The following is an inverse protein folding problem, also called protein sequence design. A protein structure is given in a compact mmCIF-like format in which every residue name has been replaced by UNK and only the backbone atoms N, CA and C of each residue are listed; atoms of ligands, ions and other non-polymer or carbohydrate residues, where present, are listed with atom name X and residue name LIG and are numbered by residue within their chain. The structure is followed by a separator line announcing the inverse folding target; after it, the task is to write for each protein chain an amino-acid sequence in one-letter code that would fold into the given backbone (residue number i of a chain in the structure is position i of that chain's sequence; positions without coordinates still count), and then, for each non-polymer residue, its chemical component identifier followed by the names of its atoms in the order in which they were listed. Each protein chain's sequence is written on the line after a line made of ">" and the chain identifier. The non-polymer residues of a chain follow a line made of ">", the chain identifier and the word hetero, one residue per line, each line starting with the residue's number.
data_IF_967101970490
#
_entry.id   IF_967101970490
#
_cell.length_a   1.000
_cell.length_b   1.000
_cell.length_c   1.000
_cell.angle_alpha   90.00
_cell.angle_beta   90.00
_cell.angle_gamma   90.00
#
_symmetry.space_group_name_H-M   'P 1'
#
loop_
_entity.id
_entity.type
_entity.pdbx_description
1 polymer ?
#
# COMPACT_ATOMS: atom_id res chain seq x y z
N UNK A 1 -27.47 4.26 19.65
CA UNK A 1 -26.06 4.29 19.66
C UNK A 1 -24.74 3.78 18.49
N UNK A 2 -25.80 3.68 17.80
CA UNK A 2 -25.25 3.34 16.24
C UNK A 2 -24.34 4.58 15.67
N UNK A 3 -25.13 5.77 15.51
CA UNK A 3 -25.08 7.17 15.67
C UNK A 3 -23.68 7.75 16.02
N UNK A 4 -23.04 6.89 17.55
CA UNK A 4 -22.17 7.61 17.98
C UNK A 4 -20.83 6.29 17.76
N UNK A 5 -21.34 5.13 17.19
CA UNK A 5 -20.03 4.75 16.61
C UNK A 5 -19.47 5.62 15.16
N UNK A 6 -20.41 5.71 14.37
CA UNK A 6 -20.57 7.15 13.12
C UNK A 6 -19.67 7.75 13.30
N UNK A 7 -20.30 8.44 14.66
CA UNK A 7 -19.54 9.84 14.60
C UNK A 7 -18.34 9.74 15.11
N UNK A 8 -17.84 8.73 16.05
CA UNK A 8 -16.69 8.60 16.53
C UNK A 8 -15.17 8.17 15.22
N UNK A 9 -16.15 7.30 14.59
CA UNK A 9 -14.89 6.96 12.75
C UNK A 9 -14.96 8.39 12.21
N UNK A 10 -15.65 8.85 12.29
CA UNK A 10 -16.13 10.20 11.59
C UNK A 10 -14.81 11.17 12.21
N UNK A 11 -15.12 11.48 13.16
CA UNK A 11 -13.98 12.11 14.05
C UNK A 11 -12.54 11.48 14.00
N UNK A 12 -12.50 10.35 14.32
CA UNK A 12 -10.85 9.99 14.49
C UNK A 12 -10.55 9.77 13.69
N UNK A 13 -11.15 9.42 11.86
CA UNK A 13 -10.66 9.54 10.31
C UNK A 13 -10.16 10.87 10.56
N UNK A 14 -11.06 11.90 10.75
CA UNK A 14 -10.81 13.08 10.66
C UNK A 14 -9.13 13.33 11.09
N UNK A 15 -8.80 13.05 12.55
CA UNK A 15 -7.97 13.31 13.50
C UNK A 15 -6.24 12.33 12.50
N UNK A 16 -6.98 11.37 11.92
CA UNK A 16 -6.05 10.83 10.74
C UNK A 16 -5.80 11.77 9.42
N UNK A 17 -6.85 12.34 9.00
CA UNK A 17 -6.34 12.96 7.84
C UNK A 17 -5.61 14.21 8.21
N UNK A 18 -5.75 15.31 9.05
CA UNK A 18 -5.42 16.17 9.87
C UNK A 18 -4.05 16.29 10.60
N UNK A 19 -3.15 14.76 10.67
CA UNK A 19 -2.19 14.85 11.70
C UNK A 19 -1.44 15.59 12.03
N UNK A 20 -1.20 15.87 10.87
CA UNK A 20 0.45 16.98 10.35
C UNK A 20 -0.22 18.27 11.36
N UNK A 21 -1.58 18.56 10.75
CA UNK A 21 -2.10 19.70 11.37
C UNK A 21 -2.20 19.91 13.39
N UNK A 22 -2.45 18.69 13.69
CA UNK A 22 -2.83 18.76 15.30
C UNK A 22 -1.64 18.01 16.03
N UNK A 23 -0.69 17.68 15.22
CA UNK A 23 0.91 17.20 15.72
C UNK A 23 -0.08 15.86 16.33
N UNK A 24 -0.51 15.01 16.11
CA UNK A 24 -0.57 14.09 16.83
C UNK A 24 -0.44 12.73 15.89
N UNK A 25 0.22 11.75 15.85
CA UNK A 25 0.59 10.65 15.03
C UNK A 25 -0.97 9.70 14.84
N UNK A 26 -1.11 9.59 13.34
CA UNK A 26 -2.62 8.55 13.03
C UNK A 26 -2.78 7.10 13.71
N UNK A 27 -1.94 6.65 14.16
CA UNK A 27 -1.71 5.74 15.36
C UNK A 27 -2.72 5.48 16.38
N UNK A 28 -2.17 6.46 16.95
CA UNK A 28 -3.12 7.46 18.20
C UNK A 28 -4.62 7.29 17.97
N UNK A 29 -4.90 8.25 16.78
CA UNK A 29 -5.95 7.93 16.62
C UNK A 29 -7.01 6.59 16.13
N UNK A 30 -6.07 5.84 15.31
CA UNK A 30 -6.74 4.88 14.67
C UNK A 30 -6.81 3.66 15.63
N UNK A 31 -6.28 3.88 16.75
CA UNK A 31 -6.44 2.38 17.97
C UNK A 31 -7.18 3.27 18.99
N UNK A 32 -7.65 4.58 18.98
CA UNK A 32 -8.26 4.92 19.97
C UNK A 32 -9.59 5.03 19.57
N UNK A 33 -9.68 4.90 18.19
CA UNK A 33 -11.17 4.33 17.46
C UNK A 33 -11.61 3.29 17.60
N UNK A 34 -10.81 2.46 17.31
CA UNK A 34 -11.35 1.27 17.64
C UNK A 34 -11.79 0.46 18.46
N UNK A 35 -10.67 1.15 19.75
CA UNK A 35 -11.25 0.63 21.35
C UNK A 35 -12.34 1.14 20.81
N UNK A 36 -13.19 2.34 21.19
CA UNK A 36 -14.04 3.15 21.46
C UNK A 36 -15.14 2.27 20.47
N UNK A 37 -15.01 2.68 19.66
CA UNK A 37 -15.85 1.83 18.79
C UNK A 37 -16.34 0.81 18.99
N UNK A 38 -15.53 -0.31 19.03
CA UNK A 38 -16.02 -1.66 19.97
C UNK A 38 -16.58 -1.68 21.28
N UNK A 39 -15.71 -0.65 22.11
CA UNK A 39 -16.32 -0.29 23.41
C UNK A 39 -17.96 -0.18 23.78
N UNK A 40 -18.26 0.61 22.46
CA UNK A 40 -19.81 1.09 22.42
C UNK A 40 -20.73 0.43 22.19
N UNK A 41 -19.99 -0.49 21.14
CA UNK A 41 -20.32 -1.51 20.53
C UNK A 41 -20.91 -2.83 21.46
N UNK A 42 -19.82 -3.34 22.53
CA UNK A 42 -19.93 -4.39 23.35
C UNK A 42 -21.16 -3.68 24.72
N UNK A 43 -20.74 -2.59 25.25
CA UNK A 43 -21.39 -2.15 26.35
C UNK A 43 -23.10 -1.83 26.18
N UNK A 44 -23.60 -1.39 24.86
CA UNK A 44 -24.93 -0.93 24.28
C UNK A 44 -25.66 -1.93 23.43
N UNK A 45 -24.75 -3.09 24.08
CA UNK A 45 -24.90 -4.58 23.12
C UNK A 45 -25.74 -4.37 21.58
N UNK A 46 -25.54 -3.75 20.66
CA UNK A 46 -25.94 -3.27 19.62
C UNK A 46 -25.77 -4.83 18.25
N UNK A 47 -27.10 -4.64 17.73
CA UNK A 47 -26.80 -5.61 17.10
C UNK A 47 -25.55 -6.45 16.18
N UNK A 48 -25.43 -7.25 15.68
CA UNK A 48 -24.47 -7.80 15.25
C UNK A 48 -25.42 -8.54 13.67
N UNK A 49 -24.91 -7.81 12.85
CA UNK A 49 -25.85 -8.24 11.91
C UNK A 49 -25.00 -9.00 10.21
N UNK A 50 -25.70 -10.05 9.78
CA UNK A 50 -25.19 -10.77 8.85
C UNK A 50 -26.14 -10.43 7.65
N UNK A 51 -25.54 -10.51 6.45
CA UNK A 51 -26.26 -10.10 5.54
C UNK A 51 -26.59 -11.80 4.40
N UNK A 52 -28.21 -11.86 4.37
CA UNK A 52 -28.48 -12.79 4.11
C UNK A 52 -29.14 -12.66 2.79
N UNK A 53 -28.92 -12.77 1.20
CA UNK A 53 -30.30 -12.95 0.38
C UNK A 53 -30.10 -10.87 -0.73
N UNK A 54 -28.86 -10.42 0.47
CA UNK A 54 -29.01 -8.90 -0.11
C UNK A 54 -29.72 -7.49 0.75
N UNK A 55 -29.84 -8.49 2.13
CA UNK A 55 -31.00 -8.04 3.11
C UNK A 55 -29.58 -8.13 4.47
N UNK A 56 -29.98 -7.32 5.27
CA UNK A 56 -29.51 -7.26 6.57
C UNK A 56 -30.06 -8.19 7.66
N UNK A 57 -29.98 -9.04 8.54
CA UNK A 57 -30.27 -9.93 9.87
C UNK A 57 -29.69 -9.80 10.74
N UNK A 58 -30.05 -9.53 12.33
CA UNK A 58 -29.53 -9.83 13.34
C UNK A 58 -29.23 -11.38 13.50
N UNK A 59 -27.77 -11.17 14.08
CA UNK A 59 -27.18 -12.64 13.95
C UNK A 59 -28.14 -13.75 15.36
N UNK A 60 -28.25 -12.62 16.58
CA UNK A 60 -29.26 -12.80 17.41
C UNK A 60 -30.47 -11.77 17.92
N UNK A 61 -31.80 -13.09 18.50
CA UNK A 61 -32.68 -12.42 18.73
C UNK A 61 -32.44 -11.96 20.09
N UNK A 62 -31.57 -12.33 21.22
CA UNK A 62 -31.35 -12.27 22.01
C UNK A 62 -30.47 -11.87 22.53
N UNK A 63 -30.53 -11.06 24.03
CA UNK A 63 -29.35 -10.21 24.14
C UNK A 63 -27.84 -10.93 24.38
N UNK A 64 -28.32 -12.00 25.09
CA UNK A 64 -27.02 -12.99 25.54
C UNK A 64 -26.23 -13.24 24.38
N UNK A 65 -27.49 -13.80 23.24
CA UNK A 65 -26.81 -14.70 22.27
C UNK A 65 -25.99 -13.00 21.35
N UNK A 66 -26.63 -11.84 21.33
CA UNK A 66 -26.12 -10.79 20.57
C UNK A 66 -24.66 -10.47 21.36
N UNK A 67 -24.79 -10.54 22.62
CA UNK A 67 -23.38 -10.25 23.12
C UNK A 67 -22.44 -11.26 22.68
N UNK A 68 -22.70 -12.97 22.53
CA UNK A 68 -21.89 -13.76 22.30
C UNK A 68 -21.36 -13.44 20.32
N UNK A 69 -22.55 -13.14 19.97
CA UNK A 69 -21.58 -12.51 18.33
C UNK A 69 -20.82 -11.78 18.66
N UNK A 70 -21.26 -10.59 19.49
CA UNK A 70 -20.13 -9.20 18.94
C UNK A 70 -18.60 -9.79 19.53
N UNK A 71 -18.45 -10.87 20.52
CA UNK A 71 -17.05 -11.51 21.20
C UNK A 71 -16.74 -12.50 19.52
N UNK A 72 -17.42 -12.87 19.11
CA UNK A 72 -17.25 -13.55 17.81
C UNK A 72 -16.73 -12.92 16.85
N UNK A 73 -17.50 -11.35 16.74
CA UNK A 73 -16.90 -11.31 15.66
C UNK A 73 -15.98 -10.30 15.86
N UNK A 74 -15.33 -9.57 17.01
CA UNK A 74 -14.66 -9.04 17.61
C UNK A 74 -12.88 -10.11 16.73
N UNK A 75 -13.17 -11.25 17.87
CA UNK A 75 -12.35 -12.22 17.16
C UNK A 75 -11.79 -12.79 15.95
N UNK A 76 -13.24 -12.89 15.02
CA UNK A 76 -12.94 -12.92 13.66
C UNK A 76 -12.37 -11.94 12.96
N UNK A 77 -12.49 -10.77 13.04
CA UNK A 77 -12.27 -9.82 12.81
C UNK A 77 -10.38 -9.01 13.36
N UNK A 78 -10.31 -9.71 14.05
CA UNK A 78 -8.75 -9.45 14.78
C UNK A 78 -8.09 -10.44 14.15
N UNK A 79 -8.44 -12.26 14.07
CA UNK A 79 -7.82 -13.12 13.33
C UNK A 79 -7.47 -12.97 11.76
N UNK A 80 -8.15 -12.30 11.08
CA UNK A 80 -8.30 -11.71 9.74
C UNK A 80 -6.87 -10.28 9.17
N UNK A 81 -7.69 -9.58 10.56
CA UNK A 81 -6.46 -8.77 10.59
C UNK A 81 -5.32 -9.49 10.81
N UNK A 82 -5.08 -9.66 11.95
CA UNK A 82 -3.58 -10.60 12.12
C UNK A 82 -2.83 -11.04 10.88
N UNK A 83 -3.99 -11.77 10.12
CA UNK A 83 -3.24 -12.39 8.55
C UNK A 83 -2.36 -11.61 7.95
N UNK A 84 -3.43 -10.34 8.00
CA UNK A 84 -2.68 -8.69 7.37
C UNK A 84 -1.03 -8.83 7.25
N UNK A 85 -1.35 -8.11 8.85
CA UNK A 85 0.16 -7.86 9.77
C UNK A 85 1.15 -8.71 10.07
N UNK A 86 1.25 -9.86 10.28
CA UNK A 86 1.74 -10.65 9.89
C UNK A 86 2.31 -11.30 8.56
N UNK A 87 1.29 -10.96 7.29
CA UNK A 87 2.26 -10.72 6.04
C UNK A 87 3.61 -9.46 6.20
N UNK A 88 3.06 -8.54 6.52
CA UNK A 88 3.82 -7.02 6.33
C UNK A 88 4.73 -6.95 7.51
N UNK A 89 4.74 -7.74 8.57
CA UNK A 89 6.24 -8.07 9.64
C UNK A 89 6.54 -8.28 8.42
N UNK A 90 6.44 -9.27 7.88
CA UNK A 90 7.39 -10.43 7.13
C UNK A 90 8.12 -9.79 6.14
N UNK A 91 7.06 -9.50 5.25
CA UNK A 91 7.67 -8.26 3.94
C UNK A 91 8.65 -7.37 4.44
N UNK A 92 8.21 -6.83 5.11
CA UNK A 92 9.12 -5.37 6.10
C UNK A 92 10.64 -5.71 6.82
N UNK A 93 10.61 -6.91 7.40
CA UNK A 93 11.55 -7.93 7.90
C UNK A 93 12.76 -7.89 6.88
N UNK A 94 11.90 -8.73 5.95
CA UNK A 94 12.80 -9.16 4.34
C UNK A 94 13.69 -7.73 3.79
N UNK A 95 12.95 -6.77 3.46
CA UNK A 95 13.49 -5.67 2.95
C UNK A 95 14.76 -4.87 3.43
N UNK A 96 13.99 -5.10 4.94
CA UNK A 96 14.93 -4.74 6.14
C UNK A 96 16.55 -5.67 6.31
N UNK A 97 16.44 -6.60 6.11
CA UNK A 97 18.04 -7.38 5.56
C UNK A 97 18.27 -7.21 4.63
N UNK A 98 17.46 -6.54 3.47
CA UNK A 98 17.92 -6.87 2.17
C UNK A 98 18.76 -5.38 2.51
N UNK A 99 18.39 -4.16 2.98
CA UNK A 99 19.15 -2.78 3.22
C UNK A 99 20.05 -3.20 4.20
N UNK A 100 20.04 -3.49 4.98
CA UNK A 100 21.27 -3.62 6.00
C UNK A 100 22.27 -4.65 5.31
N UNK A 101 22.30 -5.34 4.18
CA UNK A 101 22.97 -6.04 3.52
C UNK A 101 23.88 -4.98 2.43
N UNK A 102 23.05 -4.04 2.06
CA UNK A 102 23.53 -3.18 1.11
C UNK A 102 22.67 -3.59 -0.23
N UNK A 103 21.86 -4.80 -0.25
CA UNK A 103 21.58 -5.09 -1.90
C UNK A 103 21.25 -4.17 -2.22
N UNK A 104 20.07 -3.12 -1.97
CA UNK A 104 19.73 -1.43 -2.99
C UNK A 104 20.68 -1.13 -3.82
N UNK A 105 21.93 -0.83 -2.96
CA UNK A 105 22.88 -0.37 -3.47
C UNK A 105 23.67 -0.59 -4.84
N UNK A 106 23.03 -1.98 -5.29
CA UNK A 106 22.97 -2.66 -6.96
C UNK A 106 22.17 -1.68 -7.53
N UNK A 107 21.14 -1.15 -7.30
CA UNK A 107 20.07 -0.69 -8.23
C UNK A 107 21.24 0.86 -8.61
N UNK A 108 21.57 1.48 -7.97
CA UNK A 108 23.01 2.85 -8.28
C UNK A 108 23.50 2.24 -9.23
N UNK A 109 24.03 0.77 -9.48
CA UNK A 109 25.07 0.50 -9.97
C UNK A 109 24.96 0.36 -11.96
N UNK A 110 23.06 0.44 -11.88
CA UNK A 110 22.48 0.56 -13.40
C UNK A 110 22.30 1.54 -13.85
N UNK A 111 22.31 2.39 -12.78
CA UNK A 111 21.96 4.08 -13.23
C UNK A 111 23.37 4.49 -13.74
N UNK A 112 23.54 4.70 -15.17
CA UNK A 112 24.92 5.02 -15.42
C UNK A 112 24.19 6.19 -16.32
N UNK A 113 23.82 7.34 -16.17
CA UNK A 113 22.80 8.17 -17.08
C UNK A 113 23.44 9.38 -16.83
N UNK A 114 23.76 10.41 -17.95
CA UNK A 114 23.85 11.90 -17.09
C UNK A 114 23.20 12.35 -18.20
N UNK A 115 21.92 12.05 -19.01
CA UNK A 115 20.83 12.58 -19.44
C UNK A 115 19.71 12.44 -18.72
N UNK A 116 19.08 13.64 -18.17
CA UNK A 116 18.15 13.78 -17.45
C UNK A 116 16.62 13.14 -17.46
N UNK A 117 16.46 13.13 -18.70
CA UNK A 117 15.17 12.58 -19.23
C UNK A 117 15.71 10.92 -19.33
N UNK A 118 16.47 10.37 -19.58
CA UNK A 118 16.74 8.85 -19.62
C UNK A 118 17.17 8.32 -18.26
N UNK A 119 17.67 9.78 -16.96
CA UNK A 119 17.31 9.17 -15.65
C UNK A 119 15.89 8.99 -15.40
N UNK A 120 14.97 9.72 -15.61
CA UNK A 120 13.91 9.91 -15.49
C UNK A 120 12.51 8.24 -15.57
N UNK A 121 12.62 8.31 -16.70
CA UNK A 121 12.45 6.94 -17.32
C UNK A 121 13.16 5.63 -16.98
N UNK A 122 14.19 5.81 -16.24
CA UNK A 122 14.97 4.39 -15.44
C UNK A 122 14.55 4.76 -14.54
N UNK A 123 14.35 5.49 -13.38
CA UNK A 123 13.85 5.47 -12.28
C UNK A 123 12.51 5.23 -12.41
N UNK A 124 11.81 6.05 -12.94
CA UNK A 124 10.26 5.49 -12.69
C UNK A 124 10.07 4.38 -13.49
N UNK A 125 10.61 3.05 -13.98
CA UNK A 125 10.78 2.12 -14.44
C UNK A 125 11.22 1.03 -12.89
N UNK A 126 12.06 1.64 -12.71
CA UNK A 126 12.67 0.92 -11.23
C UNK A 126 11.87 0.90 -10.68
N UNK A 127 10.97 2.08 -9.88
CA UNK A 127 10.40 2.70 -9.29
C UNK A 127 9.09 1.59 -9.42
N UNK A 128 8.06 1.61 -11.00
CA UNK A 128 6.77 0.07 -11.06
C UNK A 128 7.38 -0.95 -10.63
N UNK A 129 8.28 -1.63 -11.42
CA UNK A 129 8.74 -2.97 -10.99
C UNK A 129 9.24 -3.09 -9.37
N UNK A 130 9.78 -2.34 -8.97
CA UNK A 130 10.50 -2.43 -7.23
C UNK A 130 9.18 -2.34 -6.96
N UNK A 131 8.43 -1.77 -7.07
CA UNK A 131 7.33 -1.32 -5.88
C UNK A 131 6.36 -2.36 -5.91
N UNK A 132 6.26 -3.45 -7.18
CA UNK A 132 5.60 -4.67 -7.59
C UNK A 132 5.73 -5.66 -6.67
N UNK A 133 7.01 -5.41 -6.54
CA UNK A 133 7.50 -6.63 -5.26
C UNK A 133 7.79 -6.32 -3.75
N UNK A 134 8.43 -4.89 -3.65
CA UNK A 134 8.59 -4.49 -2.24
C UNK A 134 7.73 -4.06 -1.20
N UNK A 135 6.90 -3.15 -1.99
CA UNK A 135 6.05 -2.08 -1.82
C UNK A 135 6.41 -0.40 -2.11
N UNK A 136 5.08 0.18 -1.91
CA UNK A 136 5.48 1.38 -3.11
C UNK A 136 5.97 2.79 -1.52
N UNK A 137 6.20 1.96 -0.09
CA UNK A 137 6.54 3.31 0.80
C UNK A 137 8.48 2.86 0.79
N UNK A 138 8.30 1.75 1.03
CA UNK A 138 10.02 1.19 0.76
C UNK A 138 10.35 1.47 -0.27
N UNK A 139 10.21 1.35 -1.73
CA UNK A 139 10.74 1.51 -2.83
C UNK A 139 10.73 2.99 -2.68
N UNK A 140 10.06 3.92 -2.72
CA UNK A 140 9.88 5.56 -2.72
C UNK A 140 10.92 6.14 -2.36
N UNK A 141 11.13 5.36 -0.44
CA UNK A 141 12.38 5.99 0.51
C UNK A 141 13.85 6.00 -0.23
N UNK A 142 13.97 3.96 -0.87
CA UNK A 142 15.30 3.98 -1.48
C UNK A 142 15.82 4.44 -2.35
N UNK A 143 14.57 5.16 -3.50
CA UNK A 143 15.13 5.75 -4.87
C UNK A 143 15.28 6.89 -4.72
N UNK A 144 14.63 8.09 -3.59
CA UNK A 144 14.66 9.08 -2.79
C UNK A 144 16.07 9.34 -2.48
N UNK A 145 16.54 7.88 -1.82
CA UNK A 145 17.63 8.57 -1.19
C UNK A 145 18.84 8.15 -2.60
N UNK A 146 18.55 7.49 -3.26
CA UNK A 146 19.34 7.22 -4.62
C UNK A 146 19.66 8.67 -5.58
N UNK A 147 18.82 8.89 -5.75
CA UNK A 147 18.39 10.17 -6.05
C UNK A 147 19.04 11.89 -5.50
N UNK A 148 19.14 11.22 -4.52
CA UNK A 148 20.01 12.49 -3.57
C UNK A 148 21.46 12.25 -3.66
N UNK A 149 21.49 11.33 -4.07
CA UNK A 149 23.08 11.29 -4.51
C UNK A 149 23.45 11.43 -5.84
N UNK A 150 22.47 11.48 -6.93
CA UNK A 150 22.39 11.18 -8.10
C UNK A 150 22.60 12.80 -8.39
N UNK A 151 21.55 13.96 -7.78
CA UNK A 151 20.90 15.08 -8.05
C UNK A 151 21.57 15.91 -6.60
N UNK A 152 22.33 16.62 -7.01
CA UNK A 152 22.32 17.88 -5.62
C UNK A 152 21.12 18.63 -5.56
N UNK A 153 21.09 19.26 -7.03
CA UNK A 153 19.78 20.32 -6.89
C UNK A 153 18.65 19.79 -6.03
N UNK A 154 18.22 20.57 -5.15
CA UNK A 154 16.54 20.09 -4.87
C UNK A 154 15.70 20.17 -5.27
N UNK A 155 15.47 21.47 -6.06
CA UNK A 155 14.52 21.48 -7.18
C UNK A 155 14.57 20.75 -7.97
N UNK A 156 15.35 19.95 -8.81
CA UNK A 156 15.43 19.26 -9.73
C UNK A 156 14.78 17.67 -8.68
N UNK A 157 15.64 17.59 -7.96
CA UNK A 157 15.00 16.35 -6.93
C UNK A 157 13.52 16.06 -6.63
N UNK A 158 12.86 17.18 -6.30
CA UNK A 158 11.30 17.53 -6.34
C UNK A 158 10.09 16.57 -7.07
N UNK A 159 10.77 17.05 -8.43
CA UNK A 159 10.20 16.72 -9.22
C UNK A 159 10.21 15.41 -9.90
N UNK A 160 11.43 14.45 -9.92
CA UNK A 160 12.08 13.30 -9.70
C UNK A 160 11.19 12.19 -8.64
N UNK A 161 11.09 12.74 -7.10
CA UNK A 161 10.44 12.49 -6.20
C UNK A 161 9.22 12.24 -6.29
N UNK A 162 8.36 13.16 -6.39
CA UNK A 162 6.83 13.25 -7.13
C UNK A 162 6.55 12.50 -7.92
N UNK A 163 7.39 11.88 -9.12
CA UNK A 163 7.02 10.95 -9.98
C UNK A 163 7.19 9.63 -9.65
N UNK A 164 8.75 9.46 -8.98
CA UNK A 164 8.48 7.86 -8.17
C UNK A 164 7.64 7.89 -7.41
N UNK A 165 6.61 8.43 -7.09
CA UNK A 165 5.48 8.26 -5.76
C UNK A 165 4.16 8.12 -6.76
N UNK A 166 4.40 8.64 -7.49
CA UNK A 166 3.07 8.05 -8.87
C UNK A 166 3.71 6.78 -9.45
N UNK A 167 5.43 6.32 -10.01
CA UNK A 167 5.66 5.18 -10.18
C UNK A 167 5.39 4.32 -9.12
N UNK A 168 5.64 4.34 -8.38
CA UNK A 168 5.59 3.32 -7.28
C UNK A 168 3.88 2.86 -7.27
N UNK A 169 3.24 4.48 -6.71
CA UNK A 169 1.71 3.88 -6.28
C UNK A 169 1.58 3.05 -7.55
N UNK A 170 1.64 3.43 -9.18
CA UNK A 170 1.02 2.26 -9.98
C UNK A 170 1.81 1.07 -10.50
N UNK A 171 2.69 0.70 -9.42
CA UNK A 171 3.73 0.25 -9.37
C UNK A 171 2.92 -1.20 -8.38
N UNK A 172 2.62 -0.64 -7.34
CA UNK A 172 2.17 -1.81 -6.52
C UNK A 172 0.58 -1.71 -6.74
N UNK A 173 -0.42 -1.49 -7.54
CA UNK A 173 -1.88 -1.86 -7.54
C UNK A 173 -1.90 -2.75 -8.81
N UNK A 174 -0.76 -3.03 -9.23
CA UNK A 174 -0.91 -4.35 -10.52
C UNK A 174 -0.46 -6.03 -9.69
N UNK A 175 0.16 -5.83 -8.41
CA UNK A 175 1.06 -7.07 -7.69
C UNK A 175 0.38 -7.15 -6.37
N UNK A 176 0.02 -8.57 -5.94
CA UNK A 176 -0.75 -8.77 -4.79
C UNK A 176 0.39 -8.31 -3.31
N UNK A 177 1.39 -7.68 -3.90
CA UNK A 177 2.30 -7.91 -2.54
C UNK A 177 2.98 -6.67 -2.81
N UNK A 178 2.66 -5.93 -3.78
CA UNK A 178 3.33 -4.30 -4.09
C UNK A 178 2.61 -3.02 -3.62
N UNK A 179 1.39 -3.26 -2.52
CA UNK A 179 0.52 -2.28 -1.65
C UNK A 179 0.16 -3.22 -0.74
N UNK A 180 -0.03 -2.54 0.52
CA UNK A 180 -1.00 -3.29 1.49
C UNK A 180 -2.42 -3.24 0.92
N UNK A 181 -3.00 -2.40 0.04
CA UNK A 181 -4.57 -2.36 -0.40
C UNK A 181 -4.46 -3.69 -1.26
N UNK A 182 -3.72 -3.61 -2.35
CA UNK A 182 -3.88 -5.37 -2.95
C UNK A 182 -3.49 -6.37 -2.73
N UNK A 183 -2.56 -6.45 -1.23
CA UNK A 183 -2.30 -7.56 -0.37
C UNK A 183 -3.76 -7.73 0.54
N UNK A 184 -4.39 -6.79 1.14
CA UNK A 184 -5.40 -6.71 1.57
C UNK A 184 -7.01 -7.47 0.89
N UNK A 185 -6.89 -7.12 -0.22
CA UNK A 185 -7.83 -8.03 -1.39
C UNK A 185 -7.60 -9.16 -1.59
N UNK A 186 -6.06 -9.92 -1.95
CA UNK A 186 -5.73 -10.63 -2.18
C UNK A 186 -5.47 -11.88 -0.82
N UNK A 187 -5.24 -11.39 -0.04
CA UNK A 187 -5.32 -12.02 1.57
C UNK A 187 -6.95 -12.55 1.75
N UNK A 188 -7.84 -11.58 1.53
CA UNK A 188 -9.14 -11.55 1.57
C UNK A 188 -10.28 -12.29 1.18
N UNK A 189 -9.35 -13.25 -0.50
CA UNK A 189 -9.53 -13.78 -1.58
C UNK A 189 -10.82 -13.08 -2.52
N UNK A 190 -10.57 -11.65 -2.32
CA UNK A 190 -11.61 -10.96 -3.31
C UNK A 190 -10.67 -10.35 -4.88
N UNK A 191 -9.60 -10.88 -5.09
CA UNK A 191 -9.07 -11.15 -6.17
C UNK A 191 -8.04 -12.29 -6.39
N UNK A 192 -7.14 -13.23 -7.28
CA UNK A 192 -6.32 -13.41 -7.36
C UNK A 192 -5.11 -13.23 -7.72
N UNK A 193 -3.82 -14.01 -7.53
CA UNK A 193 -2.26 -12.86 -7.83
C UNK A 193 -2.03 -12.82 -9.46
N UNK A 194 -3.21 -14.18 -10.08
CA UNK A 194 -2.69 -13.76 -11.96
C UNK A 194 -3.52 -12.61 -12.35
N UNK A 195 -5.17 -12.83 -11.91
CA UNK A 195 -6.17 -12.29 -12.06
C UNK A 195 -5.97 -10.76 -11.82
N UNK A 196 -4.83 -10.43 -10.85
CA UNK A 196 -4.65 -9.11 -10.57
C UNK A 196 -3.97 -8.13 -11.40
N UNK A 197 -2.72 -9.33 -11.83
CA UNK A 197 -1.55 -9.05 -12.48
C UNK A 197 -2.77 -8.61 -14.02
N UNK A 198 -2.84 -9.49 -14.34
CA UNK A 198 -3.48 -9.27 -16.14
C UNK A 198 -4.14 -8.87 -16.57
N UNK A 199 -5.67 -7.92 -15.52
CA UNK A 199 -6.37 -6.79 -15.27
C UNK A 199 -5.66 -5.62 -15.10
N UNK A 200 -4.90 -5.75 -14.36
CA UNK A 200 -4.55 -4.06 -13.76
C UNK A 200 -2.71 -3.67 -14.15
N UNK A 201 -1.99 -4.70 -14.71
CA UNK A 201 -1.02 -3.95 -15.43
C UNK A 201 -1.02 -3.19 -15.99
N UNK A 202 -1.52 -3.80 -17.05
CA UNK A 202 -1.89 -2.63 -18.27
C UNK A 202 -2.40 -0.60 -17.74
N UNK A 203 -3.33 -0.88 -17.09
CA UNK A 203 -3.97 0.30 -16.53
C UNK A 203 -3.07 1.12 -16.14
N UNK A 204 -2.26 0.26 -15.02
CA UNK A 204 -1.23 0.57 -13.99
C UNK A 204 0.31 1.49 -14.98
N UNK A 205 0.36 0.38 -15.99
CA UNK A 205 1.55 1.15 -16.97
C UNK A 205 0.88 2.39 -17.25
N UNK A 206 -0.01 2.15 -17.70
CA UNK A 206 -0.82 3.80 -18.38
C UNK A 206 -0.42 5.05 -17.15
N UNK A 207 -0.96 4.57 -16.27
CA UNK A 207 -0.45 5.68 -15.13
C UNK A 207 0.47 5.78 -15.19
N UNK A 208 1.68 5.03 -15.38
CA UNK A 208 3.06 5.22 -15.11
C UNK A 208 3.59 5.95 -16.41
N UNK A 209 3.44 5.28 -17.76
CA UNK A 209 3.64 6.32 -19.06
C UNK A 209 3.59 7.27 -19.07
N UNK A 210 2.44 7.90 -18.84
CA UNK A 210 1.18 9.49 -19.49
C UNK A 210 2.17 10.43 -18.43
N UNK A 211 2.14 10.17 -17.04
CA UNK A 211 3.52 10.96 -16.74
C UNK A 211 4.32 11.04 -16.86
N UNK A 212 4.96 10.54 -16.94
CA UNK A 212 6.50 10.27 -17.10
C UNK A 212 6.90 11.02 -18.92
N UNK A 213 5.43 10.60 -19.63
CA UNK A 213 5.89 11.20 -20.99
C UNK A 213 5.71 12.86 -21.42
N UNK A 214 4.78 13.13 -20.28
CA UNK A 214 4.46 14.27 -20.51
C UNK A 214 6.04 15.15 -19.37
N UNK A 215 6.29 14.62 -18.73
CA UNK A 215 7.22 15.44 -18.11
C UNK A 215 8.52 15.49 -18.63
N UNK A 216 8.76 14.17 -19.40
CA UNK A 216 9.88 14.54 -20.66
C UNK A 216 10.22 15.36 -21.09
N UNK A 217 9.30 16.28 -21.84
CA UNK A 217 9.03 17.37 -22.32
C UNK A 217 9.31 18.95 -21.56
N UNK A 218 8.87 18.60 -20.15
CA UNK A 218 9.39 19.91 -19.26
C UNK A 218 10.52 20.15 -18.90
N UNK A 219 10.80 21.63 -18.93
CA UNK A 219 12.35 22.09 -19.23
C UNK A 219 13.22 21.50 -18.19
N UNK A 220 13.34 21.52 -17.07
CA UNK A 220 13.54 20.85 -15.78
C UNK A 220 13.74 19.43 -16.08
N UNK A 221 13.49 18.82 -16.73
CA UNK A 221 13.87 17.27 -17.51
C UNK A 221 15.16 17.37 -18.85
N UNK A 222 15.26 18.95 -19.58
CA UNK A 222 16.55 18.89 -20.37
C UNK A 222 17.91 19.30 -20.22
N UNK A 223 18.56 18.50 -20.98
CA UNK A 223 20.38 18.66 -20.51
C UNK A 223 20.68 17.36 -20.03
N UNK A 224 21.98 17.83 -19.17
CA UNK A 224 22.44 16.44 -18.66
C UNK A 224 22.33 17.10 -17.30
N UNK A 225 22.63 16.46 -16.48
CA UNK A 225 22.69 16.21 -15.21
C UNK A 225 24.28 16.93 -14.78
N UNK A 226 24.62 17.60 -13.53
CA UNK A 226 25.69 18.11 -13.22
C UNK A 226 26.12 16.88 -12.24
N UNK A 227 27.43 16.28 -12.95
CA UNK A 227 27.81 15.08 -12.42
C UNK A 227 27.84 15.25 -10.44
N UNK A 228 27.11 15.21 -9.69
CA UNK A 228 27.42 14.79 -8.36
C UNK A 228 29.09 13.84 -8.31
N UNK A 229 29.56 13.79 -7.06
CA UNK A 229 31.18 13.22 -6.95
C UNK A 229 30.45 11.64 -6.84
N UNK A 230 30.98 10.63 -7.86
CA UNK A 230 30.82 9.64 -8.12
C UNK A 230 31.53 8.63 -6.87
N UNK A 231 30.96 8.70 -5.96
CA UNK A 231 30.95 8.04 -4.71
C UNK A 231 30.43 6.15 -4.69
N UNK A 232 31.42 5.64 -5.56
CA UNK A 232 30.96 4.36 -5.58
C UNK A 232 30.18 3.51 -3.84
N UNK A 233 28.84 3.43 -4.21
CA UNK A 233 28.43 3.16 -2.71
C UNK A 233 28.78 1.88 -2.43
N UNK A 234 29.84 1.62 -0.76
CA UNK A 234 30.45 0.42 -0.41
C UNK A 234 29.02 -0.77 -0.62
N UNK A 235 29.39 -1.83 -1.43
CA UNK A 235 28.63 -3.29 -1.13
C UNK A 235 29.53 -3.80 -0.40
N UNK A 236 28.88 -4.99 0.26
CA UNK A 236 29.40 -6.34 0.79
C UNK A 236 29.25 -7.56 -0.25
N UNK A 237 30.22 -8.24 -0.02
CA UNK A 237 30.09 -9.58 -0.71
C UNK A 237 28.98 -10.18 -0.64
N UNK A 238 28.10 -10.27 0.55
CA UNK A 238 27.08 -10.78 0.61
C UNK A 238 25.49 -9.79 -0.26
N UNK A 239 26.14 -8.58 -0.57
CA UNK A 239 24.92 -7.49 -0.78
C UNK A 239 23.99 -8.19 -2.39
N UNK A 240 24.39 -8.63 -2.91
CA UNK A 240 24.13 -9.68 -4.04
C UNK A 240 23.58 -10.92 -4.45
N UNK A 241 23.96 -11.73 -3.05
CA UNK A 241 22.90 -13.18 -3.21
C UNK A 241 21.72 -12.71 -1.80
N UNK A 242 22.12 -12.05 -0.68
CA UNK A 242 21.01 -11.44 0.14
C UNK A 242 19.67 -10.53 -0.76
N UNK A 243 19.93 -9.83 -1.55
CA UNK A 243 18.88 -9.06 -2.89
C UNK A 243 18.47 -10.20 -3.41
N UNK A 244 19.04 -10.90 -4.16
CA UNK A 244 18.70 -12.00 -4.72
C UNK A 244 17.25 -12.93 -4.33
N UNK A 245 18.03 -13.84 -3.15
CA UNK A 245 17.38 -14.47 -2.62
C UNK A 245 16.28 -14.04 -1.67
N UNK A 246 16.28 -12.42 -1.30
CA UNK A 246 15.00 -12.41 -0.82
C UNK A 246 14.30 -11.45 -2.05
N UNK A 247 14.40 -11.27 -2.87
CA UNK A 247 13.47 -11.11 -3.86
C UNK A 247 12.85 -12.58 -4.87
N UNK A 248 13.29 -13.85 -4.63
CA UNK A 248 12.96 -14.60 -4.68
C UNK A 248 11.76 -15.14 -3.71
N UNK A 249 12.41 -14.61 -2.47
CA UNK A 249 11.75 -15.31 -1.26
C UNK A 249 10.13 -15.05 -0.95
N UNK A 250 10.10 -13.29 -1.66
CA UNK A 250 9.00 -12.54 -1.71
C UNK A 250 7.93 -13.36 -3.21
N UNK A 251 8.60 -13.31 -4.15
CA UNK A 251 8.16 -13.78 -5.45
C UNK A 251 7.85 -15.29 -5.04
N UNK A 252 8.16 -15.98 -3.95
CA UNK A 252 7.58 -17.31 -4.18
C UNK A 252 6.56 -17.29 -3.30
N UNK A 253 5.93 -15.87 -2.48
CA UNK A 253 4.52 -16.36 -1.64
C UNK A 253 3.48 -16.58 -2.67
N UNK A 254 3.54 -15.62 -3.76
CA UNK A 254 2.25 -16.53 -4.32
C UNK A 254 1.90 -17.98 -4.88
N UNK A 255 3.04 -17.99 -5.23
CA UNK A 255 3.30 -19.28 -5.74
C UNK A 255 2.73 -20.30 -4.72
N UNK A 256 3.75 -20.72 -3.71
CA UNK A 256 3.18 -21.03 -2.40
C UNK A 256 1.62 -20.67 -1.86
N UNK A 257 0.79 -20.11 -2.36
CA UNK A 257 -0.50 -19.80 -1.94
C UNK A 257 -1.26 -20.79 -3.15
N UNK A 258 -0.68 -20.61 -4.22
CA UNK A 258 -1.45 -21.45 -5.38
C UNK A 258 -0.95 -22.48 -5.27
N UNK A 259 -0.25 -23.39 -4.87
CA UNK A 259 0.22 -24.84 -5.07
C UNK A 259 -0.20 -25.19 -3.53
N UNK A 260 0.01 -24.59 -2.37
CA UNK A 260 -0.87 -25.07 -0.85
C UNK A 260 -1.91 -24.92 -0.54
N UNK A 261 -2.78 -23.66 -1.10
CA UNK A 261 -3.79 -23.45 -0.61
C UNK A 261 -3.89 -22.50 0.70
N UNK A 262 -2.89 -22.51 1.53
CA UNK A 262 -2.83 -22.01 2.51
C UNK A 262 -2.73 -20.35 2.12
N UNK A 263 -2.99 -19.75 3.47
CA UNK A 263 -3.20 -18.39 3.44
C UNK A 263 -1.30 -17.58 3.14
N UNK A 264 -1.72 -16.26 2.65
CA UNK A 264 -0.33 -15.74 2.32
C UNK A 264 0.69 -15.71 3.57
N UNK A 265 0.22 -15.24 4.88
CA UNK A 265 1.34 -14.88 5.60
C UNK A 265 2.01 -16.46 6.07
N UNK A 266 1.42 -17.24 5.96
CA UNK A 266 2.11 -18.92 5.53
C UNK A 266 3.38 -18.70 4.88
N UNK A 267 2.94 -18.42 3.41
CA UNK A 267 4.46 -18.14 2.61
C UNK A 267 5.15 -17.16 2.96
N UNK A 268 4.69 -16.21 3.50
CA UNK A 268 5.51 -15.26 4.09
C UNK A 268 6.33 -15.36 5.30
N UNK A 269 5.71 -16.08 6.32
CA UNK A 269 6.62 -16.46 7.39
C UNK A 269 8.03 -17.51 6.72
N UNK A 270 7.32 -18.57 5.83
CA UNK A 270 8.31 -18.87 5.56
C UNK A 270 9.64 -18.61 4.87
N UNK A 271 9.34 -17.52 3.96
CA UNK A 271 10.18 -16.46 3.33
C UNK A 271 10.96 -15.97 4.37
N UNK A 272 10.27 -15.33 5.63
CA UNK A 272 11.35 -14.89 6.29
C UNK A 272 12.16 -15.38 7.33
N UNK A 273 11.70 -17.27 7.47
CA UNK A 273 12.56 -17.68 8.29
C UNK A 273 14.03 -18.04 7.02
N UNK A 274 13.94 -18.08 5.72
CA UNK A 274 14.64 -18.36 4.55
C UNK A 274 15.49 -17.35 4.84
N UNK A 275 14.88 -15.96 5.26
CA UNK A 275 15.90 -14.49 5.36
C UNK A 275 16.62 -13.99 6.27
N UNK A 276 16.01 -14.82 7.28
CA UNK A 276 16.76 -15.44 8.35
C UNK A 276 18.01 -16.11 8.37
N UNK A 277 17.59 -17.45 8.17
CA UNK A 277 19.06 -18.35 7.84
C UNK A 277 19.97 -17.67 7.06
N UNK A 278 19.78 -17.36 5.84
CA UNK A 278 20.65 -16.69 4.83
C UNK A 278 21.42 -15.47 5.65
N UNK A 279 20.86 -14.65 6.30
CA UNK A 279 20.85 -12.83 6.93
C UNK A 279 22.39 -13.64 8.05
N UNK A 280 22.16 -14.54 8.94
CA UNK A 280 23.01 -15.30 9.59
C UNK A 280 24.15 -16.09 9.19
N UNK A 281 23.98 -16.69 8.13
CA UNK A 281 24.68 -17.31 7.53
C UNK A 281 26.09 -16.44 6.41
N UNK A 282 25.28 -15.13 6.05
CA UNK A 282 26.00 -14.23 4.80
C UNK A 282 26.05 -13.08 5.29
N UNK A 283 26.79 -13.13 6.89
CA UNK A 283 26.97 -11.76 7.35
C UNK A 283 28.33 -11.05 6.74
N UNK A 284 28.51 -9.94 6.62
CA UNK A 284 29.44 -9.26 6.15
C UNK A 284 30.75 -9.58 6.75
N UNK A 285 31.85 -10.12 6.18
CA UNK A 285 33.20 -10.94 7.28
C UNK A 285 34.23 -9.69 7.23
N UNK A 286 33.68 -8.38 6.69
CA UNK A 286 34.78 -7.02 6.47
C UNK A 286 34.20 -6.14 7.56
N UNK A 287 33.45 -7.06 8.67
CA UNK A 287 33.05 -6.11 9.92
C UNK A 287 33.65 -6.62 11.08
N UNK A 288 34.16 -5.77 12.17
CA UNK A 288 34.63 -6.23 13.17
C UNK A 288 33.84 -6.76 14.51
N UNK A 289 34.15 -7.42 15.39
CA UNK A 289 32.95 -8.24 16.10
C UNK A 289 31.82 -7.67 16.57
N UNK A 290 31.99 -5.94 17.26
CA UNK A 290 31.09 -5.07 17.54
C UNK A 290 29.97 -5.11 16.14
N UNK A 291 30.52 -5.02 15.13
CA UNK A 291 30.03 -4.44 13.63
C UNK A 291 28.85 -5.51 13.54
N UNK A 292 28.91 -6.94 13.69
CA UNK A 292 28.21 -7.75 13.65
C UNK A 292 27.30 -8.29 14.10
N UNK A 293 26.97 -7.57 15.90
CA UNK A 293 25.46 -8.02 16.34
C UNK A 293 24.56 -6.53 15.49
N UNK A 294 25.22 -5.48 14.65
CA UNK A 294 24.29 -4.64 13.86
C UNK A 294 23.56 -5.56 12.75
N UNK A 295 24.08 -6.43 12.05
CA UNK A 295 23.51 -7.67 10.75
C UNK A 295 22.36 -8.47 11.31
N UNK A 296 22.23 -8.39 12.53
CA UNK A 296 21.33 -9.77 13.42
C UNK A 296 19.78 -9.40 12.59
N UNK A 297 18.69 -10.46 12.67
CA UNK A 297 17.66 -10.41 12.34
C UNK A 297 16.90 -9.41 13.30
N UNK A 298 16.95 -9.62 14.66
CA UNK A 298 16.70 -8.42 15.87
C UNK A 298 17.07 -7.06 15.28
N UNK A 299 17.52 -6.53 14.61
CA UNK A 299 18.39 -5.34 14.28
C UNK A 299 17.16 -5.28 13.10
N UNK A 300 16.87 -6.06 11.78
CA UNK A 300 16.20 -5.78 11.21
C UNK A 300 14.78 -5.41 11.91
N UNK A 301 14.46 -6.26 13.00
CA UNK A 301 12.84 -5.98 13.06
C UNK A 301 13.01 -4.80 13.97
N UNK A 302 14.24 -4.22 14.71
CA UNK A 302 13.72 -3.09 15.63
C UNK A 302 13.28 -1.99 14.57
N UNK A 303 13.68 -1.90 13.50
CA UNK A 303 13.77 -0.95 12.26
C UNK A 303 12.83 -0.84 11.67
N UNK A 304 11.64 -2.40 11.33
CA UNK A 304 10.58 -1.68 10.35
C UNK A 304 10.43 -0.54 11.24
N UNK A 305 9.07 0.22 10.53
CA UNK A 305 8.09 0.72 11.00
C UNK A 305 7.20 0.53 11.41
N UNK A 306 6.58 0.29 13.02
CA UNK A 306 6.21 -0.64 13.92
C UNK A 306 4.91 -0.04 14.27
N UNK A 307 4.86 1.30 14.10
CA UNK A 307 4.05 2.46 14.27
C UNK A 307 2.90 2.20 13.25
N UNK A 308 3.11 2.02 11.67
CA UNK A 308 2.49 1.40 10.30
C UNK A 308 1.60 0.12 10.90
N UNK A 309 2.30 -1.17 11.22
CA UNK A 309 1.41 -2.34 11.69
C UNK A 309 0.44 -2.00 12.85
N UNK A 310 0.45 -0.90 13.87
CA UNK A 310 -0.01 -0.52 15.09
C UNK A 310 -1.49 0.13 14.09
N UNK A 311 -1.42 1.49 13.91
CA UNK A 311 -2.10 2.03 12.63
C UNK A 311 -2.99 1.02 11.70
N UNK A 312 -1.82 0.20 10.90
CA UNK A 312 -2.96 -0.76 10.59
C UNK A 312 -3.93 -2.03 10.89
N UNK A 313 -3.51 -1.71 12.43
CA UNK A 313 -3.87 -2.89 13.46
C UNK A 313 -5.52 -2.08 13.70
N UNK A 314 -5.31 -0.69 14.20
CA UNK A 314 -6.25 -0.02 14.79
C UNK A 314 -7.44 0.53 13.66
N UNK A 315 -6.87 0.38 12.28
CA UNK A 315 -8.01 1.81 11.46
C UNK A 315 -8.96 -0.03 10.82
N UNK A 316 -8.30 -1.27 10.40
CA UNK A 316 -8.86 -2.49 10.10
C UNK A 316 -9.94 -2.41 11.17
N UNK A 317 -9.50 -2.51 12.71
CA UNK A 317 -10.57 -3.18 13.68
C UNK A 317 -11.83 -1.92 13.56
N UNK A 318 -11.24 -0.77 13.60
CA UNK A 318 -12.17 0.29 13.79
C UNK A 318 -13.51 -0.07 12.79
N UNK A 319 -12.89 -0.18 10.73
CA UNK A 319 -14.05 -0.32 10.29
C UNK A 319 -14.43 -1.80 9.95
N UNK A 320 -14.20 -2.79 10.74
CA UNK A 320 -14.78 -3.61 10.91
C UNK A 320 -15.78 -3.82 12.02
N UNK A 321 -16.01 -2.65 12.98
CA UNK A 321 -16.78 -2.42 13.99
C UNK A 321 -17.94 -1.95 13.43
N UNK A 322 -17.71 -0.89 11.98
CA UNK A 322 -18.93 -0.44 11.06
C UNK A 322 -19.30 -1.38 10.28
N UNK A 323 -18.46 -2.81 9.63
CA UNK A 323 -19.10 -3.77 9.17
C UNK A 323 -19.89 -4.37 9.88
N UNK A 324 -19.37 -4.87 11.08
CA UNK A 324 -20.73 -5.40 12.07
C UNK A 324 -21.62 -5.06 12.42
N UNK A 325 -22.08 -3.90 12.39
CA UNK A 325 -23.47 -3.66 12.41
C UNK A 325 -23.50 -3.00 10.93
N UNK A 326 -23.31 -3.07 10.21
CA UNK A 326 -24.02 -3.57 8.89
C UNK A 326 -24.10 -2.19 8.46
N UNK A 327 -23.65 -0.89 8.64
CA UNK A 327 -23.71 0.42 8.21
C UNK A 327 -22.84 0.69 6.76
N UNK A 328 -21.57 -0.11 6.76
CA UNK A 328 -21.09 -0.74 5.37
C UNK A 328 -21.84 -0.49 4.41
N UNK A 329 -22.64 -1.92 4.27
CA UNK A 329 -23.75 -2.04 3.78
C UNK A 329 -24.83 -1.28 3.31
N UNK A 330 -25.30 -0.71 4.41
CA UNK A 330 -26.57 0.47 4.51
C UNK A 330 -25.80 1.82 3.68
N UNK A 331 -24.88 1.82 3.80
CA UNK A 331 -24.12 3.16 2.98
C UNK A 331 -23.49 2.60 1.74
N UNK A 332 -23.57 1.72 1.26
CA UNK A 332 -23.24 0.74 -0.45
C UNK A 332 -24.88 0.77 -0.74
N UNK A 333 -25.46 0.26 0.12
CA UNK A 333 -27.11 0.07 -0.75
C UNK A 333 -27.61 1.55 -1.29
N UNK A 334 -27.40 2.49 -0.57
CA UNK A 334 -27.88 4.13 -0.44
C UNK A 334 -26.88 4.66 -1.54
N UNK A 335 -25.62 4.27 -1.45
CA UNK A 335 -24.65 4.89 -2.96
C UNK A 335 -25.36 4.56 -4.23
N UNK A 336 -25.40 3.36 -4.35
CA UNK A 336 -25.90 2.31 -5.30
C UNK A 336 -27.42 3.18 -5.75
N UNK A 337 -28.26 2.99 -5.04
CA UNK A 337 -29.43 3.53 -5.38
C UNK A 337 -29.05 5.19 -5.64
N UNK A 338 -28.23 6.01 -5.46
CA UNK A 338 -27.81 6.99 -6.26
C UNK A 338 -27.24 7.01 -7.67
N UNK A 339 -26.50 6.30 -7.26
CA UNK A 339 -25.55 6.40 -8.44
C UNK A 339 -25.61 4.74 -9.63
N UNK A 340 -26.10 4.81 -9.85
CA UNK A 340 -26.38 3.22 -10.87
C UNK A 340 -25.42 2.61 -11.01
N UNK A 341 -23.89 3.47 -11.48
CA UNK A 341 -22.79 2.41 -11.94
C UNK A 341 -21.81 2.72 -10.97
N UNK A 342 -21.80 0.87 -10.24
CA UNK A 342 -20.17 0.66 -9.80
C UNK A 342 -19.22 1.33 -9.96
N UNK A 343 -19.08 1.15 -10.73
CA UNK A 343 -17.34 2.14 -11.87
C UNK A 343 -17.80 3.33 -11.34
N UNK A 344 -18.67 4.21 -11.52
CA UNK A 344 -18.60 5.72 -10.89
C UNK A 344 -18.43 5.65 -9.45
N UNK A 345 -19.02 4.78 -8.65
CA UNK A 345 -18.92 4.41 -7.34
C UNK A 345 -17.19 4.47 -7.19
N UNK A 346 -16.53 3.54 -7.58
CA UNK A 346 -15.15 3.43 -7.53
C UNK A 346 -14.58 4.38 -8.39
N UNK A 347 -14.62 5.37 -9.08
CA UNK A 347 -13.58 6.26 -9.90
C UNK A 347 -13.92 7.17 -8.53
N UNK A 348 -15.21 7.38 -7.95
CA UNK A 348 -15.02 8.29 -7.19
C UNK A 348 -14.33 8.15 -5.73
N UNK A 349 -14.20 6.61 -5.21
CA UNK A 349 -13.54 6.14 -4.39
C UNK A 349 -11.65 6.35 -4.46
N UNK A 350 -11.45 5.92 -5.80
CA UNK A 350 -9.93 6.64 -6.76
C UNK A 350 -9.68 7.86 -6.25
N UNK A 351 -10.35 8.79 -6.12
CA UNK A 351 -10.36 10.73 -5.94
C UNK A 351 -10.73 10.46 -4.46
N UNK A 352 -11.43 9.84 -3.85
CA UNK A 352 -11.06 10.44 -2.25
C UNK A 352 -9.73 9.55 -1.66
N UNK A 353 -9.46 8.66 -2.12
CA UNK A 353 -7.65 8.08 -1.93
C UNK A 353 -6.98 9.36 -2.43
N UNK A 354 -6.98 10.34 -3.39
CA UNK A 354 -6.21 11.46 -3.17
C UNK A 354 -5.78 12.06 -1.48
N UNK A 355 -7.30 12.22 -0.59
CA UNK A 355 -7.10 12.60 0.61
C UNK A 355 -7.10 11.55 1.37
N UNK A 356 -7.63 11.01 1.69
CA UNK A 356 -7.44 9.61 2.20
C UNK A 356 -6.94 8.50 2.11
N UNK A 357 -5.56 8.10 3.12
CA UNK A 357 -5.11 7.02 3.44
C UNK A 357 -5.87 5.56 2.51
N UNK A 358 -5.37 4.79 1.36
CA UNK A 358 -5.77 3.87 0.74
C UNK A 358 -6.48 2.99 1.20
N UNK A 359 -5.91 2.63 1.97
CA UNK A 359 -6.25 0.94 2.56
C UNK A 359 -7.11 1.21 4.01
N UNK A 360 -7.32 2.28 4.50
CA UNK A 360 -8.74 2.32 5.58
C UNK A 360 -10.10 2.46 4.03
N UNK A 361 -9.97 3.07 2.76
CA UNK A 361 -10.97 3.16 1.68
C UNK A 361 -10.92 1.68 1.03
N UNK A 362 -10.01 0.93 0.81
CA UNK A 362 -10.62 -0.43 0.60
C UNK A 362 -10.72 -1.42 1.51
N UNK A 363 -10.40 -1.46 2.94
CA UNK A 363 -11.28 -1.91 3.59
C UNK A 363 -12.72 -1.83 3.63
N UNK A 364 -13.20 -0.35 3.92
CA UNK A 364 -14.17 -0.19 4.00
C UNK A 364 -15.30 -0.30 2.40
N UNK A 365 -14.46 -0.42 1.49
CA UNK A 365 -14.43 -1.21 0.07
C UNK A 365 -15.32 -2.41 -0.16
N UNK A 366 -14.09 -3.58 0.69
CA UNK A 366 -14.56 -4.69 1.12
C UNK A 366 -15.74 -5.22 2.09
N UNK A 367 -16.23 -4.04 2.97
CA UNK A 367 -17.51 -4.07 3.46
C UNK A 367 -18.70 -3.48 2.94
N UNK A 368 -18.80 -2.98 1.89
CA UNK A 368 -19.64 -1.97 1.20
C UNK A 368 -19.99 -3.16 0.18
N UNK A 369 -19.16 -3.84 -0.73
CA UNK A 369 -19.31 -4.97 -1.87
C UNK A 369 -19.36 -6.13 -1.11
N UNK A 370 -19.89 -7.21 -1.85
CA UNK A 370 -19.78 -8.57 -1.46
C UNK A 370 -19.96 -9.53 -2.77
N UNK A 371 -19.23 -9.14 -3.83
CA UNK A 371 -18.90 -9.57 -4.89
C UNK A 371 -17.66 -10.84 -4.75
N UNK A 372 -17.99 -11.54 -5.31
CA UNK A 372 -17.17 -13.41 -5.38
C UNK A 372 -15.50 -12.33 -6.02
N UNK A 373 -14.66 -13.87 -5.83
CA UNK A 373 -13.34 -13.28 -6.13
C UNK A 373 -13.38 -13.81 -7.61
N UNK A 374 -12.35 -12.73 -7.77
CA UNK A 374 -11.73 -11.65 -9.33
C UNK A 374 -13.24 -11.44 -10.02
N UNK A 375 -14.20 -10.50 -9.40
CA UNK A 375 -14.87 -9.60 -9.90
C UNK A 375 -14.60 -8.94 -10.50
N UNK A 376 -14.63 -8.24 -11.13
CA UNK A 376 -14.03 -6.36 -12.45
C UNK A 376 -14.11 -5.75 -11.24
N UNK A 377 -15.17 -5.60 -10.27
CA UNK A 377 -15.53 -4.55 -9.11
C UNK A 377 -13.69 -4.24 -8.12
N UNK A 378 -13.43 -5.63 -8.05
CA UNK A 378 -12.09 -5.33 -7.12
C UNK A 378 -10.62 -5.34 -7.47
N UNK A 379 -10.74 -5.35 -9.38
CA UNK A 379 -9.47 -4.84 -10.00
C UNK A 379 -9.65 -3.09 -9.94
N UNK A 380 -10.88 -2.69 -10.34
CA UNK A 380 -11.13 -1.38 -10.23
C UNK A 380 -10.81 -0.76 -9.14
N UNK A 381 -11.39 -1.28 -7.57
CA UNK A 381 -11.19 -0.86 -6.70
C UNK A 381 -9.24 -0.85 -6.18
N UNK A 382 -9.12 -2.03 -6.46
CA UNK A 382 -7.11 -1.98 -6.60
C UNK A 382 -6.91 -1.04 -7.25
N UNK A 383 -7.06 -0.99 -8.49
CA UNK A 383 -6.02 0.45 -9.13
C UNK A 383 -6.61 1.74 -9.03
N UNK A 384 -8.01 1.95 -8.09
CA UNK A 384 -8.26 3.25 -8.03
C UNK A 384 -7.83 3.62 -6.63
N UNK A 385 -7.78 2.93 -5.63
CA UNK A 385 -7.17 3.08 -4.55
C UNK A 385 -5.97 3.62 -4.36
N UNK A 386 -5.17 2.22 -4.93
CA UNK A 386 -3.29 2.17 -5.20
C UNK A 386 -2.93 3.59 -6.21
N UNK A 387 -3.37 3.62 -7.28
CA UNK A 387 -2.93 4.93 -8.33
C UNK A 387 -3.21 6.74 -7.46
N UNK A 388 -4.60 6.26 -7.18
CA UNK A 388 -5.22 7.14 -6.67
C UNK A 388 -4.50 7.77 -5.53
N UNK A 389 -4.08 7.68 -4.49
CA UNK A 389 -3.18 7.77 -3.51
C UNK A 389 -2.31 8.70 -4.13
N UNK A 390 -1.52 8.77 -5.06
CA UNK A 390 -0.37 9.89 -6.27
C UNK A 390 -1.28 11.22 -6.49
N UNK A 391 -2.40 11.11 -6.75
CA UNK A 391 -2.98 12.51 -6.82
C UNK A 391 -2.65 13.61 -6.31
N UNK A 392 -2.59 13.61 -4.82
CA UNK A 392 -2.21 14.46 -3.78
C UNK A 392 -1.23 13.84 -3.29
N UNK A 393 0.07 14.24 -2.78
CA UNK A 393 1.06 13.77 -2.05
C UNK A 393 0.77 13.38 -0.82
N UNK A 394 0.07 13.47 -0.71
CA UNK A 394 -0.84 12.95 1.13
C UNK A 394 -1.46 12.12 1.29
N UNK A 395 -2.28 11.52 0.14
CA UNK A 395 -2.59 10.35 -0.38
C UNK A 395 -2.23 9.07 -0.26
N UNK A 396 -0.75 8.89 0.17
CA UNK A 396 -0.31 7.91 0.05
C UNK A 396 0.66 7.62 0.80
N UNK A 397 1.05 6.89 1.95
CA UNK A 397 2.11 6.65 2.17
C UNK A 397 3.74 6.90 1.84
N UNK A 398 3.85 6.64 0.59
CA UNK A 398 4.75 7.01 -0.37
C UNK A 398 5.31 8.42 -0.14
N UNK A 399 3.81 9.05 -0.77
CA UNK A 399 3.78 10.47 -0.83
C UNK A 399 4.16 11.30 0.36
N UNK A 400 3.52 10.66 1.46
CA UNK A 400 3.78 11.51 2.85
C UNK A 400 5.50 11.54 2.63
N UNK A 401 6.29 10.23 2.56
CA UNK A 401 7.96 10.12 3.01
C UNK A 401 8.48 10.98 1.69
N UNK A 402 7.62 11.02 0.77
CA UNK A 402 8.47 11.97 -0.25
C UNK A 402 8.17 13.78 -0.06
N UNK A 403 7.00 13.87 0.21
CA UNK A 403 6.95 14.69 1.21
C UNK A 403 8.17 14.97 1.90
N UNK A 404 8.31 14.60 3.65
CA UNK A 404 9.00 14.76 4.44
C UNK A 404 10.40 14.65 4.30
N UNK A 405 10.73 13.77 3.21
CA UNK A 405 12.37 13.67 3.09
C UNK A 405 13.00 14.86 2.24
N UNK A 406 12.13 15.33 1.08
CA UNK A 406 12.60 16.11 -0.29
C UNK A 406 11.97 17.60 -0.05
N UNK A 407 11.37 17.60 1.19
CA UNK A 407 10.27 19.08 1.85
C UNK A 407 9.28 19.76 0.69
N UNK A 408 8.55 18.97 -0.30
CA UNK A 408 7.66 19.04 -0.75
C UNK A 408 6.66 19.88 -0.50
N UNK A 409 6.62 21.02 -1.20
CA UNK A 409 4.66 21.72 -0.59
C UNK A 409 3.97 20.86 -1.25
N UNK A 410 2.73 20.48 -0.11
CA UNK A 410 1.41 20.04 -0.75
C UNK A 410 1.10 20.97 -1.94
N UNK A 411 0.93 22.06 -2.03
CA UNK A 411 0.66 23.43 -2.72
C UNK A 411 1.03 23.13 -4.26
N UNK A 412 2.64 23.13 -4.24
CA UNK A 412 3.51 23.07 -5.15
C UNK A 412 3.37 21.56 -5.99
N UNK A 413 2.64 20.31 -5.36
CA UNK A 413 2.52 19.08 -5.77
C UNK A 413 1.46 19.20 -6.74
N UNK A 414 0.31 20.29 -5.76
CA UNK A 414 -1.29 19.80 -6.67
C UNK A 414 -0.93 21.07 -7.66
N UNK A 415 0.07 21.87 -7.79
CA UNK A 415 0.24 22.77 -9.16
C UNK A 415 0.83 22.14 -10.11
N UNK A 416 1.94 21.35 -9.88
CA UNK A 416 2.82 20.91 -10.80
C UNK A 416 2.55 19.38 -11.23
N UNK A 417 2.03 18.56 -10.31
CA UNK A 417 2.05 17.12 -10.16
C UNK A 417 0.85 16.77 -10.75
N UNK A 418 -0.21 17.01 -10.04
CA UNK A 418 -1.62 17.01 -9.66
C UNK A 418 -2.43 16.35 -10.95
N UNK A 419 -2.21 17.43 -12.05
CA UNK A 419 -2.71 17.14 -13.09
C UNK A 419 -1.87 16.35 -14.51
N UNK A 420 -0.79 15.63 -14.30
CA UNK A 420 -0.04 14.53 -14.73
C UNK A 420 -0.66 13.30 -14.26
N UNK A 421 -0.58 13.06 -12.85
CA UNK A 421 -0.84 12.39 -12.24
C UNK A 421 -2.80 11.80 -12.14
N UNK A 422 -3.19 12.95 -12.56
CA UNK A 422 -4.94 13.11 -12.87
C UNK A 422 -5.18 11.85 -14.42
N UNK A 423 -4.13 12.71 -15.38
CA UNK A 423 -4.16 12.19 -16.85
C UNK A 423 -3.93 10.62 -16.76
N UNK A 424 -3.03 10.30 -15.91
CA UNK A 424 -2.13 9.12 -15.67
C UNK A 424 -3.76 7.98 -15.44
N UNK A 425 -4.18 8.66 -14.07
CA UNK A 425 -5.52 7.76 -13.32
C UNK A 425 -6.43 7.68 -14.55
N UNK A 426 -6.85 9.06 -14.93
CA UNK A 426 -8.12 8.32 -15.69
C UNK A 426 -8.01 7.87 -16.99
N UNK A 427 -6.50 7.74 -17.66
CA UNK A 427 -6.64 6.96 -18.62
C UNK A 427 -6.26 5.44 -18.63
N UNK A 428 -5.95 5.38 -17.18
CA UNK A 428 -5.36 4.32 -17.10
C UNK A 428 -7.28 2.91 -16.62
N UNK A 429 -7.87 4.19 -15.67
CA UNK A 429 -9.24 3.93 -15.45
C UNK A 429 -10.37 3.46 -16.04
N UNK A 430 -10.39 4.31 -17.81
CA UNK A 430 -10.69 4.02 -18.71
C UNK A 430 -10.34 2.81 -19.61
N UNK A 431 -8.91 2.30 -19.16
CA UNK A 431 -8.41 1.56 -20.53
C UNK A 431 -9.10 0.02 -19.08
N UNK A 432 -9.63 -0.43 -17.63
CA UNK A 432 -10.50 -0.99 -17.34
C UNK A 432 -11.57 -0.83 -17.50
N UNK A 433 -12.53 0.40 -18.01
CA UNK A 433 -13.82 0.34 -18.55
C UNK A 433 -14.04 -0.29 -20.38
N UNK A 434 -12.72 -0.27 -20.44
CA UNK A 434 -12.62 -0.73 -21.81
C UNK A 434 -12.14 -2.38 -21.75
N UNK A 435 -11.49 -2.71 -21.23
CA UNK A 435 -11.46 -4.20 -20.38
C UNK A 435 -12.41 -4.87 -20.45
N UNK A 436 -13.73 -4.27 -19.61
CA UNK A 436 -15.08 -4.35 -19.16
C UNK A 436 -15.85 -4.82 -19.79
N UNK A 437 -15.80 -3.92 -21.07
CA UNK A 437 -17.23 -3.57 -22.56
C UNK A 437 -16.31 -4.74 -23.08
N UNK A 438 -15.48 -4.99 -23.07
CA UNK A 438 -14.64 -6.25 -24.15
C UNK A 438 -14.79 -7.44 -23.56
N UNK A 439 -15.59 -7.80 -22.40
CA UNK A 439 -15.78 -9.05 -21.47
C UNK A 439 -14.38 -9.39 -21.26
N UNK A 440 -13.04 -8.73 -21.18
CA UNK A 440 -12.12 -9.08 -21.02
C UNK A 440 -11.94 -9.92 -19.11
N UNK A 441 -13.03 -9.51 -18.34
CA UNK A 441 -13.21 -9.89 -17.16
C UNK A 441 -14.33 -10.95 -17.08
N UNK A 442 -13.64 -12.64 -17.66
CA UNK A 442 -14.73 -13.48 -17.85
C UNK A 442 -15.64 -13.76 -16.64
#
# INVERSE_FOLDING_TARGET
>A
MESWIIAIFFIGYFCITTEHQIRVDKTISALAMAVICWTILKVSNIDVMHIMNGELFPVSNTPEGNATAIDAALQHNLAETAEILFFLIGAMTIVEVIDMHRGFEIIKRIIRTKSKVKLLWIIGLIAFFLSAIIDNLTTTIILITIIRKLIPDQKERIWYASLIVIAANAGGAWSPIGDVTTTMLWVKNKVSAAKLVEYVLIPSTICLVVPLLIASFLPVFRGQLNAGNDQEGITYKSSTPVLVIGIISIIFVPIFKSITHLPPYMGMLFALATMWFVGEKLKPKELNEEDEEKFGIHRALSRIEFSSILFFLGILLAVASLQTIGTLFNFAQNLNSAIPSKNIVVLLLGFASAVIDNVPLVAASMGMFQEGLDNGIWHFIAYSAGTGGSLLIIGSAAGVVAMGMEKISFFWYAKNILWMALLGFVLGYLTLVAFEAMHVFG
#
